data_IF_184063066520
#
_entry.id   IF_184063066520
#
_cell.length_a   1.000
_cell.length_b   1.000
_cell.length_c   1.000
_cell.angle_alpha   90.00
_cell.angle_beta   90.00
_cell.angle_gamma   90.00
#
_symmetry.space_group_name_H-M   'P 1'
#
loop_
_entity.id
_entity.type
_entity.pdbx_description
1 polymer ?
#
# COMPACT_ATOMS: atom_id res chain seq x y z
N UNK A 1 -16.65 -15.32 54.25
CA UNK A 1 -16.56 -14.24 53.01
C UNK A 1 -15.35 -13.25 52.93
N UNK A 2 -14.02 -13.31 52.75
CA UNK A 2 -13.36 -12.89 52.77
C UNK A 2 -12.61 -11.64 51.74
N UNK A 3 -12.55 -10.29 51.89
CA UNK A 3 -12.09 -9.37 50.92
C UNK A 3 -10.99 -9.22 50.36
N UNK A 4 -10.70 -9.82 48.98
CA UNK A 4 -9.51 -9.36 48.07
C UNK A 4 -9.35 -7.83 48.02
N UNK A 5 -8.32 -7.15 48.56
CA UNK A 5 -8.07 -5.80 47.63
C UNK A 5 -6.94 -5.82 46.51
N UNK A 6 -7.20 -5.33 45.73
CA UNK A 6 -6.07 -5.29 44.15
C UNK A 6 -4.90 -4.55 45.06
N UNK A 7 -3.97 -5.20 44.41
CA UNK A 7 -2.47 -4.31 44.39
C UNK A 7 -2.53 -3.45 43.51
N UNK A 8 -1.39 -2.44 43.75
CA UNK A 8 -0.92 -0.76 43.18
C UNK A 8 -0.31 -1.76 42.09
N UNK A 9 -0.96 -1.09 40.72
CA UNK A 9 -0.07 -1.00 39.21
C UNK A 9 1.16 -0.25 40.19
N UNK A 10 2.55 -0.29 39.12
CA UNK A 10 3.33 0.69 39.77
C UNK A 10 3.74 1.47 38.49
N UNK A 11 3.94 2.41 37.63
CA UNK A 11 3.73 3.12 36.22
C UNK A 11 5.86 3.32 36.80
N UNK A 12 6.41 2.63 35.47
CA UNK A 12 7.81 3.32 35.36
C UNK A 12 7.55 4.78 34.85
N UNK A 13 8.70 5.18 35.80
CA UNK A 13 9.11 6.63 35.35
C UNK A 13 10.14 6.89 34.55
N UNK A 14 9.49 7.34 33.23
CA UNK A 14 10.48 7.58 32.07
C UNK A 14 11.42 9.07 32.23
N UNK A 15 12.75 9.11 32.53
CA UNK A 15 13.36 10.33 32.72
C UNK A 15 13.80 10.83 31.47
N UNK A 16 13.00 12.04 31.30
CA UNK A 16 13.28 13.04 30.08
C UNK A 16 14.59 13.55 30.07
N UNK A 17 15.69 12.61 29.04
CA UNK A 17 16.71 13.37 28.87
C UNK A 17 16.68 14.39 27.80
N UNK A 18 17.07 15.88 27.57
CA UNK A 18 17.16 16.90 26.84
C UNK A 18 18.40 16.60 25.93
N UNK A 19 18.15 16.32 24.75
CA UNK A 19 19.13 16.19 23.58
C UNK A 19 19.55 17.61 22.83
N UNK A 20 20.27 18.37 22.53
CA UNK A 20 20.10 19.48 21.77
C UNK A 20 19.97 19.31 20.25
N UNK A 21 19.44 20.35 19.86
CA UNK A 21 19.05 20.56 18.56
C UNK A 21 20.57 20.77 18.13
N UNK A 22 21.06 20.45 16.70
CA UNK A 22 21.94 20.34 15.66
C UNK A 22 21.93 19.06 15.15
N UNK A 23 21.32 18.29 14.13
CA UNK A 23 21.58 17.26 12.87
C UNK A 23 20.41 17.68 11.65
N UNK A 24 20.21 18.68 11.19
CA UNK A 24 18.96 18.75 10.27
C UNK A 24 19.36 19.29 8.52
N UNK A 25 20.31 19.05 8.60
CA UNK A 25 20.75 19.06 7.10
C UNK A 25 21.25 17.52 6.41
N UNK A 26 21.52 16.57 6.95
CA UNK A 26 22.08 15.24 6.23
C UNK A 26 21.33 14.37 6.38
N UNK A 27 19.88 14.58 6.38
CA UNK A 27 18.73 13.66 6.49
C UNK A 27 17.88 13.20 4.42
N UNK A 28 18.13 14.23 4.32
CA UNK A 28 17.67 14.59 2.86
C UNK A 28 17.88 13.68 1.27
N UNK A 29 18.83 12.81 1.83
CA UNK A 29 19.24 12.01 0.63
C UNK A 29 19.23 10.75 1.15
N UNK A 30 18.80 10.51 2.15
CA UNK A 30 18.66 8.98 2.60
C UNK A 30 17.02 8.28 2.17
N UNK A 31 16.28 9.22 1.78
CA UNK A 31 15.00 8.85 1.83
C UNK A 31 13.94 7.85 1.07
N UNK A 32 14.95 8.01 -0.45
CA UNK A 32 14.65 6.42 -1.50
C UNK A 32 14.94 5.44 -0.97
N UNK A 33 16.20 5.56 -0.80
CA UNK A 33 16.50 3.74 -0.43
C UNK A 33 15.69 3.25 1.31
N UNK A 34 15.20 3.82 1.81
CA UNK A 34 14.57 3.67 3.32
C UNK A 34 13.43 3.13 2.64
N UNK A 35 12.86 3.49 1.83
CA UNK A 35 11.32 3.70 1.51
C UNK A 35 11.27 2.06 1.15
N UNK A 36 12.11 1.43 0.14
CA UNK A 36 12.22 0.13 -0.55
C UNK A 36 12.52 -1.07 0.46
N UNK A 37 13.79 -0.49 1.75
CA UNK A 37 13.95 -1.41 3.10
C UNK A 37 12.65 -1.51 3.87
N UNK A 38 12.07 -0.80 3.97
CA UNK A 38 10.82 -0.62 4.99
C UNK A 38 9.74 -1.15 4.78
N UNK A 39 9.56 -1.29 2.68
CA UNK A 39 8.46 -1.97 2.41
C UNK A 39 8.75 -3.99 2.51
N UNK A 40 10.41 -4.03 2.42
CA UNK A 40 10.51 -5.34 2.34
C UNK A 40 11.19 -6.01 3.92
N UNK A 41 11.04 -4.96 4.51
CA UNK A 41 11.28 -5.31 6.55
C UNK A 41 9.50 -5.46 6.72
N UNK A 42 8.87 -5.47 6.37
CA UNK A 42 7.55 -4.81 6.78
C UNK A 42 6.84 -6.35 6.00
N UNK A 43 6.92 -6.43 5.09
CA UNK A 43 6.22 -8.37 4.36
C UNK A 43 7.65 -9.04 5.12
N UNK A 44 8.52 -9.03 5.21
CA UNK A 44 9.52 -9.77 6.05
C UNK A 44 9.19 -10.25 7.47
N UNK A 45 8.61 -8.85 8.17
CA UNK A 45 8.44 -8.98 9.26
C UNK A 45 7.16 -9.69 9.84
N UNK A 46 5.86 -9.70 8.87
CA UNK A 46 4.60 -9.86 8.78
C UNK A 46 4.93 -11.72 8.53
N UNK A 47 5.56 -11.92 7.26
CA UNK A 47 5.74 -13.64 6.89
C UNK A 47 6.47 -14.34 8.09
N UNK A 48 7.87 -13.39 8.78
CA UNK A 48 8.30 -14.07 10.17
C UNK A 48 7.25 -14.59 11.01
N UNK A 49 6.01 -13.51 11.67
CA UNK A 49 5.27 -13.26 12.12
C UNK A 49 4.54 -14.76 12.41
N UNK A 50 3.83 -14.92 11.23
CA UNK A 50 2.43 -15.96 10.38
C UNK A 50 3.62 -17.43 10.43
N UNK A 51 4.75 -17.19 10.12
CA UNK A 51 5.35 -18.27 10.01
C UNK A 51 5.82 -19.42 11.13
N UNK A 52 6.05 -17.85 12.45
CA UNK A 52 6.55 -18.52 13.59
C UNK A 52 5.52 -18.60 13.95
N UNK A 53 3.90 -18.18 14.31
CA UNK A 53 2.82 -18.71 14.83
C UNK A 53 2.38 -20.21 13.99
N UNK A 54 2.32 -19.98 12.71
CA UNK A 54 2.31 -21.61 12.40
C UNK A 54 2.93 -22.65 12.91
N UNK A 55 4.63 -22.09 12.84
CA UNK A 55 5.61 -23.32 13.26
C UNK A 55 5.09 -23.66 14.84
N UNK A 56 4.83 -22.65 15.81
CA UNK A 56 4.23 -23.08 17.09
C UNK A 56 2.54 -23.67 17.48
N UNK A 57 1.97 -23.57 15.96
CA UNK A 57 0.74 -24.35 15.70
C UNK A 57 0.87 -26.08 15.61
N UNK A 58 2.21 -26.35 14.36
CA UNK A 58 2.76 -27.47 13.99
C UNK A 58 3.21 -28.02 15.35
N UNK A 59 4.24 -27.50 16.10
CA UNK A 59 4.63 -28.51 16.94
C UNK A 59 3.42 -28.93 18.23
N UNK A 60 2.68 -27.98 18.23
CA UNK A 60 0.89 -28.70 19.17
C UNK A 60 0.53 -29.69 18.24
N UNK A 61 0.16 -29.33 17.09
CA UNK A 61 -0.13 -30.64 16.16
C UNK A 61 0.77 -32.21 16.47
N UNK A 62 1.80 -31.67 16.65
CA UNK A 62 3.16 -32.80 16.09
C UNK A 62 3.13 -33.46 17.50
N UNK A 63 2.71 -32.85 18.87
CA UNK A 63 3.23 -33.75 19.63
C UNK A 63 2.61 -34.75 20.64
N UNK A 64 3.30 -36.09 20.94
CA UNK A 64 2.26 -37.24 21.16
C UNK A 64 1.17 -36.87 22.59
N UNK A 65 -0.23 -37.20 22.75
CA UNK A 65 -0.99 -36.36 23.71
C UNK A 65 -0.21 -37.79 25.07
N UNK A 66 -0.36 -37.24 26.49
CA UNK A 66 0.48 -38.54 27.27
C UNK A 66 -1.49 -39.03 27.63
N UNK A 67 -1.11 -40.05 27.53
CA UNK A 67 -2.20 -40.77 27.92
C UNK A 67 -1.82 -41.56 29.57
N UNK A 68 -3.43 -41.13 29.86
CA UNK A 68 -3.29 -42.34 31.36
C UNK A 68 -4.57 -42.52 31.95
N UNK A 69 -5.50 -43.37 32.18
CA UNK A 69 -6.71 -43.89 32.56
C UNK A 69 -6.76 -45.66 33.21
N UNK A 70 -8.02 -45.37 34.10
CA UNK A 70 -8.37 -46.47 34.20
C UNK A 70 -9.22 -47.11 33.46
N UNK A 71 -9.07 -48.32 32.92
CA UNK A 71 -10.07 -49.27 32.35
C UNK A 71 -10.65 -50.56 32.14
N UNK A 72 -12.07 -50.83 32.19
CA UNK A 72 -12.32 -52.33 31.93
C UNK A 72 -12.90 -52.77 30.68
N UNK A 73 -11.54 -53.41 29.98
CA UNK A 73 -11.88 -53.49 28.65
C UNK A 73 -13.08 -54.82 28.68
N UNK A 74 -13.91 -55.53 29.44
CA UNK A 74 -14.96 -56.17 29.60
C UNK A 74 -15.61 -56.13 30.84
N UNK A 75 -16.66 -56.80 30.70
CA UNK A 75 -17.47 -57.23 32.06
C UNK A 75 -16.86 -58.31 32.11
N UNK A 76 -16.22 -58.77 33.40
CA UNK A 76 -16.05 -59.79 34.21
C UNK A 76 -14.75 -59.86 33.86
N UNK A 77 -13.37 -58.84 33.57
CA UNK A 77 -12.38 -58.65 33.37
C UNK A 77 -11.88 -57.81 34.49
N UNK A 78 -10.67 -57.85 35.01
CA UNK A 78 -10.06 -56.82 35.93
C UNK A 78 -10.29 -55.54 35.71
N UNK A 79 -10.04 -54.65 36.22
CA UNK A 79 -9.92 -53.05 36.00
C UNK A 79 -8.57 -53.06 35.71
N UNK A 80 -8.01 -52.06 34.80
CA UNK A 80 -6.71 -51.66 34.58
C UNK A 80 -6.29 -50.75 34.54
N UNK A 81 -4.93 -50.00 34.57
CA UNK A 81 -4.42 -48.80 34.80
C UNK A 81 -3.96 -49.17 33.51
N UNK A 82 -4.18 -47.88 32.83
CA UNK A 82 -3.23 -48.08 31.10
C UNK A 82 -2.64 -46.46 31.39
N UNK A 83 -1.75 -46.57 30.66
CA UNK A 83 -0.49 -45.55 30.21
C UNK A 83 -0.19 -45.45 29.14
N UNK A 84 0.37 -44.41 28.16
CA UNK A 84 0.84 -44.80 26.88
C UNK A 84 1.34 -43.24 26.53
N UNK A 85 1.66 -43.18 24.84
CA UNK A 85 1.17 -41.67 24.78
C UNK A 85 0.36 -41.94 22.83
N UNK A 86 -0.46 -41.24 22.66
CA UNK A 86 -1.14 -41.26 21.60
C UNK A 86 -0.95 -40.30 20.46
N UNK A 87 -0.62 -40.23 19.24
CA UNK A 87 -1.09 -39.76 18.28
C UNK A 87 -2.01 -39.98 17.14
N UNK A 88 -1.96 -38.67 16.56
CA UNK A 88 -2.82 -38.60 15.65
C UNK A 88 -2.80 -38.43 13.93
N UNK A 89 -2.65 -39.13 13.19
CA UNK A 89 -2.22 -38.81 11.69
C UNK A 89 -2.57 -37.95 11.39
N UNK A 90 -3.98 -37.48 10.75
CA UNK A 90 -4.74 -35.87 10.66
C UNK A 90 -4.02 -35.04 11.48
N UNK A 91 -3.74 -35.15 12.54
CA UNK A 91 -2.66 -33.40 13.38
C UNK A 91 -1.41 -33.55 12.22
N UNK A 92 -0.85 -34.67 11.73
CA UNK A 92 0.55 -34.97 11.36
C UNK A 92 0.28 -33.98 9.58
N UNK A 93 -0.86 -34.34 9.35
CA UNK A 93 -1.51 -33.44 7.77
C UNK A 93 -1.62 -32.43 8.01
N UNK A 94 -2.54 -32.30 8.47
CA UNK A 94 -2.90 -30.48 9.36
C UNK A 94 -1.79 -29.61 9.83
N UNK A 95 -0.56 -30.09 10.63
CA UNK A 95 0.42 -29.59 10.55
C UNK A 95 1.35 -28.95 9.29
N UNK A 96 1.24 -29.86 8.09
CA UNK A 96 1.96 -29.54 6.64
C UNK A 96 0.75 -28.51 6.12
N UNK A 97 -0.73 -29.07 6.44
CA UNK A 97 -1.36 -27.99 5.87
C UNK A 97 -1.30 -26.33 6.55
N UNK A 98 -0.81 -26.20 7.71
CA UNK A 98 -1.00 -24.96 8.78
C UNK A 98 0.56 -24.46 7.82
N UNK A 99 1.46 -25.22 7.97
CA UNK A 99 2.89 -24.07 7.45
C UNK A 99 2.10 -23.97 5.81
N UNK A 100 2.15 -24.67 5.14
CA UNK A 100 1.20 -23.89 3.72
C UNK A 100 0.52 -23.17 3.93
N UNK A 101 -1.05 -23.28 4.37
CA UNK A 101 -1.51 -21.96 4.86
C UNK A 101 -0.53 -20.74 4.76
N UNK A 102 0.14 -20.77 6.20
CA UNK A 102 0.97 -19.79 6.45
C UNK A 102 1.63 -19.02 5.26
N UNK A 103 2.28 -19.69 4.53
CA UNK A 103 3.48 -19.54 3.66
C UNK A 103 2.30 -18.37 2.52
N UNK A 104 1.32 -19.03 1.95
CA UNK A 104 0.60 -18.41 1.02
C UNK A 104 -0.30 -17.42 1.28
N UNK A 105 -0.10 -17.20 2.70
CA UNK A 105 -0.94 -16.09 3.41
C UNK A 105 0.34 -14.54 3.40
N UNK A 106 1.90 -15.19 3.44
CA UNK A 106 2.71 -14.20 3.71
C UNK A 106 2.63 -13.51 1.78
N UNK A 107 2.81 -14.62 1.05
CA UNK A 107 2.88 -14.15 -0.18
C UNK A 107 1.68 -13.52 -0.52
N UNK A 108 0.42 -13.63 -0.47
CA UNK A 108 -0.83 -12.57 -0.47
C UNK A 108 -0.81 -11.09 0.11
N UNK A 109 -0.18 -11.29 1.30
CA UNK A 109 0.01 -10.26 2.34
C UNK A 109 1.29 -9.02 1.55
N UNK A 110 2.62 -9.59 0.83
CA UNK A 110 2.78 -9.19 -0.53
C UNK A 110 2.80 -8.43 -1.57
N UNK A 111 1.54 -9.23 -1.92
CA UNK A 111 1.10 -8.80 -3.32
C UNK A 111 -0.19 -7.75 -2.97
N UNK A 112 -0.81 -7.76 -1.73
CA UNK A 112 -1.84 -6.73 -1.61
C UNK A 112 -0.93 -5.20 -1.25
N UNK A 113 0.26 -5.33 -0.29
CA UNK A 113 1.08 -4.64 -0.13
C UNK A 113 1.54 -3.41 -1.22
N UNK A 114 2.14 -3.99 -2.03
CA UNK A 114 2.60 -3.65 -3.30
C UNK A 114 1.30 -3.07 -4.42
N UNK A 115 0.31 -3.60 -4.70
CA UNK A 115 -0.88 -3.08 -5.37
C UNK A 115 -1.05 -2.18 -4.99
N UNK A 116 -1.84 -2.14 -3.06
CA UNK A 116 -1.69 -1.14 -2.21
C UNK A 116 -1.22 0.16 -2.55
N UNK A 117 -0.10 0.08 -2.20
CA UNK A 117 0.98 1.09 -2.60
C UNK A 117 1.16 1.89 -3.40
N UNK A 118 1.25 1.33 -4.91
CA UNK A 118 0.70 1.53 -6.22
C UNK A 118 -0.62 2.54 -6.54
N UNK A 119 -2.07 2.09 -6.04
CA UNK A 119 -3.29 2.22 -5.98
C UNK A 119 -3.16 3.83 -5.09
N UNK A 120 -2.62 3.75 -3.81
CA UNK A 120 -2.47 4.80 -2.92
C UNK A 120 -1.63 6.37 -3.58
N UNK A 121 -0.25 6.38 -4.29
CA UNK A 121 0.78 6.94 -4.34
C UNK A 121 0.75 7.10 -6.12
N UNK A 122 0.20 6.52 -6.63
CA UNK A 122 -0.15 6.68 -8.44
C UNK A 122 -0.21 8.13 -8.57
N UNK A 123 -1.42 8.49 -7.73
CA UNK A 123 -1.48 10.15 -8.35
C UNK A 123 -0.63 10.97 -7.74
N UNK A 124 -0.54 11.15 -6.73
CA UNK A 124 0.93 11.66 -6.17
C UNK A 124 1.88 11.75 -6.53
N UNK A 125 2.56 10.86 -7.22
CA UNK A 125 3.30 10.66 -8.10
C UNK A 125 3.53 10.80 -9.59
N UNK A 126 2.41 11.26 -10.11
CA UNK A 126 2.33 12.01 -11.61
C UNK A 126 1.73 13.57 -11.08
N UNK A 127 1.34 13.83 -9.74
CA UNK A 127 1.33 15.35 -9.61
C UNK A 127 2.70 15.50 -9.26
N UNK A 128 4.23 15.19 -8.73
CA UNK A 128 5.46 15.39 -8.57
C UNK A 128 6.21 15.35 -9.84
N UNK A 129 5.82 14.79 -10.60
CA UNK A 129 6.34 14.86 -12.72
C UNK A 129 5.63 16.52 -12.87
N UNK A 130 4.63 16.44 -12.79
CA UNK A 130 3.97 17.46 -13.37
C UNK A 130 5.00 18.79 -12.41
N UNK A 131 4.74 18.81 -11.10
CA UNK A 131 5.03 19.61 -10.59
C UNK A 131 6.82 19.68 -11.30
N UNK A 132 7.65 18.90 -11.25
CA UNK A 132 8.90 19.14 -11.77
C UNK A 132 9.14 19.71 -12.98
N UNK A 133 8.24 19.16 -13.75
CA UNK A 133 7.94 19.80 -15.08
C UNK A 133 7.74 21.40 -15.38
N UNK A 134 6.73 21.79 -14.21
CA UNK A 134 6.31 22.96 -14.46
C UNK A 134 7.86 23.85 -13.24
N UNK A 135 8.60 23.09 -13.03
CA UNK A 135 9.60 24.10 -12.50
C UNK A 135 10.49 24.35 -13.83
N UNK A 136 10.53 23.42 -14.83
CA UNK A 136 11.40 23.72 -15.70
C UNK A 136 10.77 24.67 -16.67
N UNK A 137 9.45 24.91 -17.06
CA UNK A 137 8.89 25.78 -17.82
C UNK A 137 9.17 27.17 -17.12
N UNK A 138 8.89 27.29 -15.56
CA UNK A 138 9.01 28.47 -14.97
C UNK A 138 10.68 29.38 -15.06
N UNK A 139 11.38 28.10 -15.23
CA UNK A 139 12.71 28.26 -14.75
C UNK A 139 13.30 28.97 -16.26
N UNK A 140 12.24 28.83 -17.95
CA UNK A 140 12.40 29.06 -19.08
C UNK A 140 11.77 30.53 -19.13
N UNK A 141 10.53 30.57 -18.91
CA UNK A 141 10.09 31.77 -18.59
C UNK A 141 10.48 33.27 -17.94
N UNK A 142 10.99 32.82 -16.70
CA UNK A 142 12.25 33.64 -15.89
C UNK A 142 13.65 33.83 -16.50
N UNK A 143 14.24 33.30 -17.74
CA UNK A 143 15.36 34.03 -18.39
C UNK A 143 14.92 34.46 -19.58
N UNK A 144 13.50 34.13 -19.88
CA UNK A 144 13.21 34.78 -21.38
C UNK A 144 12.35 36.41 -20.69
N UNK A 145 11.90 36.25 -19.54
CA UNK A 145 11.39 37.73 -18.78
C UNK A 145 12.71 38.64 -18.68
N UNK A 146 13.84 38.34 -17.89
CA UNK A 146 15.21 38.42 -17.32
C UNK A 146 15.50 38.78 -19.23
N UNK A 147 15.60 38.55 -20.23
CA UNK A 147 15.76 39.00 -21.04
C UNK A 147 14.93 40.85 -21.64
N UNK A 148 13.55 40.52 -21.40
CA UNK A 148 12.51 41.05 -21.61
C UNK A 148 12.85 42.66 -20.93
N UNK A 149 13.40 42.46 -19.69
CA UNK A 149 13.48 43.27 -18.59
C UNK A 149 14.80 44.28 -19.24
N UNK A 150 15.87 43.37 -19.54
CA UNK A 150 16.95 44.25 -19.81
C UNK A 150 16.59 44.60 -21.44
N UNK A 151 15.61 44.73 -21.99
CA UNK A 151 15.77 44.80 -23.17
C UNK A 151 14.63 46.27 -22.72
N UNK A 152 13.87 46.64 -22.24
CA UNK A 152 12.62 47.12 -21.75
C UNK A 152 13.90 48.45 -21.03
N UNK A 153 14.67 48.00 -20.38
CA UNK A 153 15.88 49.07 -19.52
C UNK A 153 16.24 50.00 -20.65
N UNK A 154 16.89 49.43 -21.63
CA UNK A 154 17.64 50.19 -22.56
C UNK A 154 16.67 50.95 -23.00
N UNK A 155 15.18 50.74 -23.49
CA UNK A 155 14.09 51.56 -24.25
C UNK A 155 13.83 52.24 -22.92
N UNK A 156 13.84 52.29 -21.98
CA UNK A 156 13.56 53.25 -20.79
C UNK A 156 14.42 54.31 -21.26
N UNK A 157 15.50 53.59 -20.91
CA UNK A 157 17.25 54.94 -20.77
C UNK A 157 17.45 55.60 -21.98
N UNK A 158 16.88 55.14 -23.55
CA UNK A 158 16.27 55.83 -24.57
C UNK A 158 15.23 57.05 -24.78
N UNK A 159 14.44 56.44 -23.58
CA UNK A 159 12.98 57.36 -24.24
C UNK A 159 12.09 56.70 -24.69
N UNK A 160 12.32 55.56 -25.15
CA UNK A 160 11.37 54.86 -26.01
C UNK A 160 10.49 54.35 -25.55
N UNK A 161 10.39 53.96 -24.11
CA UNK A 161 9.58 53.38 -23.21
C UNK A 161 9.28 53.74 -21.63
N UNK A 162 8.18 53.78 -21.06
CA UNK A 162 7.38 53.99 -19.74
C UNK A 162 8.21 53.15 -18.76
N UNK A 163 8.88 54.40 -17.87
CA UNK A 163 9.21 53.42 -16.73
C UNK A 163 8.37 52.82 -15.77
N UNK A 164 6.55 52.52 -15.58
CA UNK A 164 5.62 51.92 -15.49
C UNK A 164 5.88 50.80 -15.88
N UNK A 165 6.53 50.65 -17.23
CA UNK A 165 5.97 49.21 -18.02
C UNK A 165 7.68 48.48 -17.20
N UNK A 166 8.31 48.76 -17.01
CA UNK A 166 9.77 47.81 -16.42
C UNK A 166 9.55 47.35 -15.36
N UNK A 167 8.68 48.35 -14.31
CA UNK A 167 8.23 48.13 -13.35
C UNK A 167 7.24 46.70 -12.91
N UNK A 168 6.30 47.09 -14.12
CA UNK A 168 5.44 45.80 -14.27
C UNK A 168 6.67 44.16 -14.46
N UNK A 169 7.00 44.60 -15.49
CA UNK A 169 8.13 43.44 -15.75
C UNK A 169 8.48 42.66 -14.25
N UNK A 170 9.33 43.50 -13.53
CA UNK A 170 10.01 43.23 -12.43
C UNK A 170 8.72 42.51 -11.53
N UNK A 171 7.57 43.07 -11.75
CA UNK A 171 6.45 42.54 -10.64
C UNK A 171 6.07 41.33 -10.70
N UNK A 172 5.93 41.03 -12.29
CA UNK A 172 6.01 39.62 -13.15
C UNK A 172 6.76 38.61 -12.47
N UNK A 173 8.66 39.03 -12.83
CA UNK A 173 9.60 38.36 -12.08
C UNK A 173 9.39 37.63 -10.92
N UNK A 174 8.88 38.72 -9.87
CA UNK A 174 8.90 38.29 -8.71
C UNK A 174 7.44 37.37 -8.19
N UNK A 175 6.82 37.97 -9.10
CA UNK A 175 5.52 36.78 -8.71
C UNK A 175 6.08 35.35 -9.66
N UNK A 176 6.83 35.13 -10.54
CA UNK A 176 7.36 33.89 -11.11
C UNK A 176 7.88 33.10 -10.16
N UNK A 177 9.28 33.94 -9.51
CA UNK A 177 9.86 33.09 -8.24
C UNK A 177 9.16 33.23 -7.41
N UNK A 178 8.03 33.50 -6.59
CA UNK A 178 7.26 32.66 -5.69
C UNK A 178 6.43 32.32 -6.01
N UNK A 179 5.94 31.86 -7.08
CA UNK A 179 5.29 30.59 -7.99
C UNK A 179 6.55 29.39 -8.00
N UNK A 180 7.83 29.78 -8.31
CA UNK A 180 8.53 28.66 -8.29
C UNK A 180 8.85 28.42 -6.76
N UNK A 181 9.08 29.10 -6.01
CA UNK A 181 9.41 28.69 -4.38
C UNK A 181 7.82 27.90 -3.81
N UNK A 182 6.72 28.11 -4.45
CA UNK A 182 6.03 27.67 -4.16
C UNK A 182 5.44 26.08 -4.69
N UNK A 183 5.91 25.62 -5.88
CA UNK A 183 6.04 24.82 -6.17
C UNK A 183 7.16 23.92 -6.17
N UNK A 184 8.38 24.10 -5.81
CA UNK A 184 9.27 23.36 -5.29
C UNK A 184 8.91 23.04 -2.96
N UNK A 185 8.29 23.76 -2.70
CA UNK A 185 7.54 23.17 -1.18
C UNK A 185 6.87 22.39 -1.74
N UNK A 186 5.85 22.69 -2.58
CA UNK A 186 4.67 21.30 -2.84
C UNK A 186 5.39 19.86 -3.23
N UNK A 187 7.12 20.28 -3.95
CA UNK A 187 7.43 19.01 -4.22
C UNK A 187 8.01 18.13 -3.33
N UNK A 188 8.69 18.91 -2.56
CA UNK A 188 8.84 18.46 -0.95
C UNK A 188 7.63 17.99 -0.08
N UNK A 189 6.83 18.58 -0.18
CA UNK A 189 5.78 18.32 0.61
C UNK A 189 5.36 16.76 0.11
N UNK A 190 5.34 16.16 -1.34
CA UNK A 190 4.84 14.76 -1.73
C UNK A 190 6.05 14.08 -1.49
N UNK A 191 5.20 13.17 -0.40
CA UNK A 191 6.25 11.43 -0.18
C UNK A 191 5.52 11.00 -1.43
N UNK A 192 6.50 10.44 -1.85
CA UNK A 192 6.36 9.66 -3.39
C UNK A 192 7.17 8.57 -3.04
N UNK A 193 7.01 7.37 -2.71
CA UNK A 193 7.67 5.68 -2.81
C UNK A 193 7.99 5.25 -4.32
N UNK A 194 8.44 4.78 -4.00
CA UNK A 194 9.13 3.67 -5.63
C UNK A 194 7.77 2.83 -5.79
N UNK A 195 7.25 2.86 -7.01
CA UNK A 195 5.95 2.56 -7.76
C UNK A 195 6.94 1.39 -7.88
N UNK A 196 5.77 0.30 -8.24
CA UNK A 196 6.08 -1.04 -9.00
C UNK A 196 6.39 -1.05 -10.58
N UNK A 197 6.96 -1.03 -11.63
CA UNK A 197 7.28 -1.34 -12.89
C UNK A 197 6.15 -1.92 -13.45
N UNK A 198 5.39 -2.71 -12.59
CA UNK A 198 4.40 -3.36 -13.52
C UNK A 198 3.33 -2.72 -13.48
N UNK A 199 1.95 -3.18 -14.12
CA UNK A 199 1.25 -2.48 -14.47
C UNK A 199 0.04 -2.84 -13.61
N UNK A 200 -0.43 -1.99 -13.04
CA UNK A 200 -1.47 -2.08 -11.63
C UNK A 200 -2.75 -3.41 -11.76
N UNK A 201 -3.07 -3.44 -13.05
CA UNK A 201 -4.16 -4.77 -13.03
C UNK A 201 -3.33 -6.11 -12.78
N UNK A 202 -2.04 -6.04 -13.58
CA UNK A 202 -1.19 -7.28 -13.22
C UNK A 202 -1.27 -7.61 -11.45
N UNK A 203 -0.86 -6.69 -10.76
CA UNK A 203 -0.59 -6.35 -9.48
C UNK A 203 -1.74 -6.65 -8.69
N UNK A 204 -3.23 -6.44 -9.08
CA UNK A 204 -4.39 -6.33 -8.96
C UNK A 204 -4.99 -7.77 -9.15
N UNK A 205 -4.42 -8.40 -10.13
CA UNK A 205 -4.64 -10.23 -10.77
C UNK A 205 -4.02 -11.12 -10.11
N UNK A 206 -2.68 -10.45 -9.59
CA UNK A 206 -1.50 -11.56 -8.85
C UNK A 206 -2.66 -11.41 -7.21
N UNK A 207 -2.79 -10.69 -6.59
CA UNK A 207 -3.33 -10.28 -5.27
C UNK A 207 -4.60 -11.18 -5.34
N UNK A 208 -5.35 -11.01 -6.41
CA UNK A 208 -6.78 -12.13 -6.50
C UNK A 208 -6.30 -13.57 -6.67
N UNK A 209 -5.33 -13.93 -7.58
CA UNK A 209 -4.88 -15.07 -7.81
C UNK A 209 -4.46 -15.86 -6.49
N UNK A 210 -3.39 -14.85 -5.36
CA UNK A 210 -2.88 -15.14 -4.55
C UNK A 210 -3.95 -15.27 -3.37
N UNK A 211 -5.15 -14.80 -3.45
CA UNK A 211 -6.37 -14.47 -2.14
C UNK A 211 -6.88 -16.34 -2.64
N UNK A 212 -7.22 -16.30 -3.44
CA UNK A 212 -7.86 -17.84 -4.39
C UNK A 212 -6.80 -18.76 -3.53
N UNK A 213 -5.58 -18.60 -3.68
CA UNK A 213 -4.35 -19.80 -3.35
C UNK A 213 -4.58 -20.14 -1.68
N UNK A 214 -4.88 -19.03 -1.08
CA UNK A 214 -5.16 -18.92 0.17
C UNK A 214 -5.93 -19.46 0.86
N UNK A 215 -7.05 -19.34 0.31
CA UNK A 215 -9.16 -19.79 0.33
C UNK A 215 -8.77 -21.24 0.13
N UNK A 216 -8.03 -22.11 -0.95
CA UNK A 216 -8.35 -23.32 -1.56
C UNK A 216 -7.27 -23.88 0.00
N UNK A 217 -6.28 -23.61 0.67
CA UNK A 217 -5.25 -24.12 1.26
C UNK A 217 -6.14 -24.08 2.67
N UNK A 218 -6.77 -22.91 3.18
CA UNK A 218 -7.88 -22.64 4.22
C UNK A 218 -8.82 -24.06 4.12
N UNK A 219 -9.47 -24.18 2.91
CA UNK A 219 -10.90 -25.19 2.75
C UNK A 219 -9.78 -26.61 2.88
N UNK A 220 -8.87 -26.89 2.76
CA UNK A 220 -8.08 -28.26 2.71
C UNK A 220 -7.79 -28.20 4.16
N UNK A 221 -7.03 -27.75 5.07
CA UNK A 221 -6.78 -27.71 6.53
C UNK A 221 -8.34 -27.70 7.31
N UNK A 222 -9.22 -27.15 6.56
CA UNK A 222 -11.27 -27.02 7.41
C UNK A 222 -11.43 -28.73 7.45
N UNK A 223 -11.02 -29.04 5.67
CA UNK A 223 -11.65 -30.27 5.77
C UNK A 223 -11.08 -31.41 6.35
N UNK A 224 -9.87 -31.32 7.20
CA UNK A 224 -9.07 -32.40 7.72
C UNK A 224 -9.48 -32.59 9.13
N UNK A 225 -11.17 -32.06 9.58
CA UNK A 225 -11.08 -32.04 10.92
C UNK A 225 -12.76 -33.23 10.79
N UNK A 226 -12.27 -33.65 9.52
CA UNK A 226 -14.00 -34.75 9.16
C UNK A 226 -13.43 -36.37 9.75
N UNK A 227 -12.38 -36.80 9.43
CA UNK A 227 -11.59 -37.99 10.07
C UNK A 227 -10.23 -37.93 10.56
N UNK A 228 -10.32 -38.54 11.99
CA UNK A 228 -8.86 -38.58 12.57
C UNK A 228 -8.44 -40.28 12.43
N UNK A 229 -7.23 -40.29 12.32
CA UNK A 229 -6.66 -41.88 12.70
C UNK A 229 -5.48 -41.41 13.85
N UNK A 230 -6.28 -42.17 15.06
CA UNK A 230 -4.93 -42.47 15.94
C UNK A 230 -4.01 -43.41 16.40
N UNK A 231 -2.90 -43.49 16.37
CA UNK A 231 -2.21 -44.24 16.69
C UNK A 231 -1.65 -44.12 18.55
N UNK A 232 -2.11 -45.05 19.25
CA UNK A 232 -1.74 -45.42 20.64
C UNK A 232 -1.15 -46.51 21.02
N UNK A 233 0.24 -46.37 21.68
CA UNK A 233 0.82 -47.47 22.43
C UNK A 233 0.93 -47.10 23.73
N UNK A 234 1.31 -47.94 24.29
CA UNK A 234 1.07 -47.87 25.95
C UNK A 234 1.70 -49.12 26.30
N UNK A 235 1.39 -49.09 27.65
CA UNK A 235 1.77 -50.33 28.79
C UNK A 235 0.04 -50.42 29.82
N UNK A 236 0.20 -51.63 30.22
CA UNK A 236 -1.38 -51.59 30.97
C UNK A 236 -0.82 -52.69 31.93
N UNK A 237 -1.44 -52.28 33.26
CA UNK A 237 -1.35 -53.12 34.59
C UNK A 237 -2.56 -53.31 34.68
N UNK A 238 -2.94 -54.63 35.51
CA UNK A 238 -4.08 -54.90 35.94
C UNK A 238 -4.05 -54.78 37.68
N UNK A 239 -4.82 -54.27 38.06
CA UNK A 239 -5.49 -53.57 39.61
C UNK A 239 -6.33 -54.96 40.11
N UNK A 240 -5.73 -56.15 40.20
CA UNK A 240 -5.96 -57.29 41.19
C UNK A 240 -4.83 -57.60 42.10
N UNK A 241 -4.92 -57.70 43.34
CA UNK A 241 -3.73 -57.88 44.26
C UNK A 241 -3.32 -59.50 44.34
N UNK A 242 -3.94 -60.39 43.22
CA UNK A 242 -3.58 -61.87 43.29
C UNK A 242 -2.93 -61.82 42.11
N UNK A 243 -2.94 -61.11 40.75
CA UNK A 243 -2.06 -61.19 39.36
C UNK A 243 -1.60 -59.95 39.07
N UNK A 244 -0.18 -59.89 39.42
CA UNK A 244 0.40 -58.98 38.89
C UNK A 244 0.71 -59.30 37.51
N UNK A 245 -0.13 -58.59 36.11
CA UNK A 245 -0.09 -59.15 35.27
C UNK A 245 -0.06 -57.79 34.28
N UNK A 246 1.44 -57.08 33.60
CA UNK A 246 1.64 -56.01 33.14
C UNK A 246 1.81 -56.68 31.73
N UNK A 247 1.28 -55.78 30.15
CA UNK A 247 1.61 -55.88 29.27
C UNK A 247 1.56 -54.70 28.18
N UNK A 248 1.85 -54.57 26.95
CA UNK A 248 2.31 -53.63 26.07
C UNK A 248 0.53 -53.95 25.44
N UNK A 249 0.31 -52.90 24.73
CA UNK A 249 -1.23 -52.90 23.97
C UNK A 249 -0.81 -51.62 22.93
N UNK A 250 -1.10 -52.04 21.89
CA UNK A 250 -1.29 -51.15 20.42
C UNK A 250 -2.92 -50.88 20.13
N UNK A 251 -2.90 -49.74 19.72
CA UNK A 251 -4.28 -49.52 19.28
C UNK A 251 -4.26 -48.82 18.19
N UNK A 252 -5.11 -49.03 17.01
CA UNK A 252 -5.65 -47.88 16.02
C UNK A 252 -6.94 -47.36 16.11
N UNK A 253 -7.35 -46.04 16.70
CA UNK A 253 -8.36 -45.63 16.51
C UNK A 253 -9.13 -44.79 15.10
N UNK A 254 -9.73 -44.84 14.60
CA UNK A 254 -10.26 -44.40 13.54
C UNK A 254 -11.97 -43.38 13.92
N UNK A 255 -11.95 -42.24 13.87
CA UNK A 255 -13.37 -41.49 14.37
C UNK A 255 -13.63 -40.68 12.85
N UNK A 256 -14.71 -40.43 12.93
CA UNK A 256 -15.47 -39.62 12.10
C UNK A 256 -16.19 -38.66 12.87
N UNK A 257 -16.01 -37.33 12.37
CA UNK A 257 -17.14 -36.04 12.71
C UNK A 257 -18.19 -36.29 12.49
N UNK A 258 -19.23 -36.70 13.16
CA UNK A 258 -20.80 -36.41 12.73
C UNK A 258 -21.13 -35.13 12.18
N UNK A 259 -20.77 -34.24 12.46
CA UNK A 259 -20.71 -32.48 12.35
C UNK A 259 -20.17 -32.22 11.18
N UNK A 260 -19.55 -33.04 10.47
CA UNK A 260 -18.53 -32.60 9.17
C UNK A 260 -19.26 -32.56 8.23
N UNK A 261 -20.47 -32.83 7.62
CA UNK A 261 -21.76 -32.30 7.10
C UNK A 261 -21.63 -31.44 7.29
N UNK A 262 -22.73 -30.71 8.39
CA UNK A 262 -22.56 -29.51 8.80
C UNK A 262 -21.80 -28.25 8.97
N UNK A 263 -20.60 -28.37 9.37
CA UNK A 263 -19.15 -27.90 9.19
C UNK A 263 -19.16 -26.99 8.10
N UNK A 264 -18.92 -27.92 7.02
CA UNK A 264 -18.90 -28.48 5.30
C UNK A 264 -19.61 -27.68 4.87
N UNK A 265 -21.03 -27.42 5.21
CA UNK A 265 -22.27 -26.34 4.04
C UNK A 265 -21.77 -25.04 5.01
N UNK A 266 -21.59 -24.93 6.26
CA UNK A 266 -21.54 -23.84 7.06
C UNK A 266 -19.92 -23.02 6.07
N UNK A 267 -18.74 -23.71 6.13
CA UNK A 267 -17.88 -23.21 5.21
C UNK A 267 -18.06 -22.66 4.09
N UNK A 268 -18.68 -23.83 3.50
CA UNK A 268 -18.84 -23.13 1.90
C UNK A 268 -19.73 -21.29 1.90
N UNK A 269 -21.01 -21.17 2.79
CA UNK A 269 -21.55 -20.37 3.19
C UNK A 269 -20.96 -19.34 3.60
N UNK A 270 -19.37 -19.80 4.26
CA UNK A 270 -18.54 -18.20 4.64
C UNK A 270 -17.72 -18.22 3.63
N UNK A 271 -17.39 -18.82 3.00
CA UNK A 271 -16.61 -18.68 1.61
C UNK A 271 -17.70 -17.53 0.43
N UNK A 272 -18.93 -17.57 0.60
CA UNK A 272 -20.00 -17.14 -0.23
C UNK A 272 -19.91 -15.90 0.63
N UNK A 273 -20.23 -15.66 2.04
CA UNK A 273 -20.15 -14.71 2.64
C UNK A 273 -19.05 -13.70 2.26
N UNK A 274 -17.98 -14.21 2.39
CA UNK A 274 -16.82 -13.67 2.33
C UNK A 274 -16.97 -13.14 0.85
N UNK A 275 -17.31 -13.25 -0.14
CA UNK A 275 -17.17 -12.91 -1.10
C UNK A 275 -18.24 -11.90 -1.81
N UNK A 276 -18.77 -11.80 -0.60
CA UNK A 276 -19.68 -10.65 -0.79
C UNK A 276 -19.56 -9.61 -0.10
N UNK A 277 -18.79 -9.73 0.94
CA UNK A 277 -18.20 -8.74 2.25
C UNK A 277 -17.49 -7.94 1.11
N UNK A 278 -16.11 -8.44 0.59
CA UNK A 278 -15.29 -8.20 -0.52
C UNK A 278 -15.51 -7.03 -1.06
N UNK A 279 -16.86 -7.55 -1.39
CA UNK A 279 -17.18 -6.60 -3.19
C UNK A 279 -17.85 -5.07 -2.48
N UNK A 280 -18.42 -5.37 -0.98
CA UNK A 280 -18.57 -3.72 -0.25
C UNK A 280 -17.35 -3.33 0.71
N UNK A 281 -16.15 -3.98 1.02
CA UNK A 281 -15.35 -3.61 1.49
C UNK A 281 -14.85 -2.17 1.09
N UNK A 282 -14.86 -1.32 1.76
CA UNK A 282 -14.07 -0.16 1.80
C UNK A 282 -12.71 0.14 1.45
N UNK A 283 -11.73 -0.97 2.17
CA UNK A 283 -10.34 -0.69 1.96
C UNK A 283 -9.67 -1.72 1.08
N UNK A 284 -11.02 -2.31 0.21
CA UNK A 284 -10.43 -3.31 -0.87
C UNK A 284 -9.65 -2.66 -2.23
N UNK A 285 -8.32 -3.26 -1.92
CA UNK A 285 -7.58 -2.92 -3.71
C UNK A 285 -8.27 -2.80 -4.62
N UNK A 286 -9.08 -3.68 -5.04
CA UNK A 286 -9.82 -3.70 -6.33
C UNK A 286 -10.54 -2.51 -6.22
N UNK A 287 -11.53 -2.41 -5.45
CA UNK A 287 -12.41 -0.96 -5.17
C UNK A 287 -11.56 0.28 -5.72
N UNK A 288 -10.20 0.25 -4.24
CA UNK A 288 -9.83 1.82 -4.36
C UNK A 288 -9.09 1.73 -6.45
N UNK A 289 -8.70 0.55 -6.86
CA UNK A 289 -7.89 0.65 -8.31
C UNK A 289 -9.07 1.41 -9.34
N UNK A 290 -10.53 0.64 -9.19
CA UNK A 290 -11.34 1.13 -9.68
C UNK A 290 -11.82 2.50 -9.64
N UNK A 291 -11.72 3.28 -8.11
CA UNK A 291 -11.84 4.53 -8.17
C UNK A 291 -10.75 5.68 -8.15
N UNK A 292 -9.57 4.78 -8.46
CA UNK A 292 -8.10 5.17 -8.91
C UNK A 292 -8.79 5.69 -10.53
N UNK A 293 -9.20 4.65 -11.52
CA UNK A 293 -9.27 4.73 -12.50
C UNK A 293 -10.44 5.94 -12.94
N UNK A 294 -11.40 5.81 -12.41
CA UNK A 294 -12.51 6.88 -12.18
C UNK A 294 -11.56 8.30 -12.40
N UNK A 295 -11.21 8.40 -11.04
CA UNK A 295 -10.29 9.48 -10.85
C UNK A 295 -9.51 9.95 -11.51
N UNK A 296 -8.40 9.13 -12.37
CA UNK A 296 -7.67 9.58 -13.72
C UNK A 296 -8.49 10.11 -14.59
N UNK A 297 -9.81 9.20 -15.01
CA UNK A 297 -10.68 10.27 -16.00
C UNK A 297 -11.42 10.92 -16.21
N UNK A 298 -11.69 11.60 -15.03
CA UNK A 298 -12.65 12.83 -14.47
C UNK A 298 -11.41 13.65 -14.37
N UNK A 299 -10.03 13.44 -13.86
CA UNK A 299 -9.21 14.14 -14.08
C UNK A 299 -8.88 14.90 -15.50
N UNK A 300 -8.57 13.68 -16.35
CA UNK A 300 -8.60 13.22 -18.16
C UNK A 300 -9.38 14.78 -18.79
N UNK A 301 -10.58 14.66 -18.61
CA UNK A 301 -11.35 15.47 -18.69
C UNK A 301 -11.29 17.00 -18.61
N UNK A 302 -10.53 16.72 -17.25
CA UNK A 302 -11.07 18.52 -16.71
C UNK A 302 -9.68 18.99 -17.02
N UNK A 303 -8.22 18.39 -17.40
CA UNK A 303 -7.04 19.06 -17.68
C UNK A 303 -7.50 19.48 -19.69
N UNK A 304 -8.09 18.21 -20.65
CA UNK A 304 -8.68 18.22 -21.78
C UNK A 304 -9.19 19.74 -21.62
N UNK A 305 -10.28 19.80 -20.99
CA UNK A 305 -11.19 20.96 -20.98
C UNK A 305 -10.00 22.59 -20.66
N UNK A 306 -9.48 22.74 -19.66
CA UNK A 306 -8.50 23.46 -19.75
C UNK A 306 -7.55 23.84 -20.35
N UNK A 307 -6.92 22.84 -21.13
CA UNK A 307 -6.02 23.00 -21.97
C UNK A 307 -6.60 23.68 -23.43
N UNK A 308 -7.61 23.23 -24.12
CA UNK A 308 -8.53 24.35 -24.91
C UNK A 308 -9.04 25.29 -24.31
N UNK A 309 -9.32 25.71 -23.22
CA UNK A 309 -9.75 27.01 -22.79
C UNK A 309 -8.20 28.06 -23.00
N UNK A 310 -7.30 27.63 -22.72
CA UNK A 310 -5.88 28.27 -22.48
C UNK A 310 -5.47 28.21 -23.99
N UNK A 311 -5.20 27.32 -24.79
CA UNK A 311 -5.24 27.39 -25.96
C UNK A 311 -5.84 28.39 -27.29
N UNK A 312 -7.07 28.56 -26.90
CA UNK A 312 -7.87 30.16 -27.63
C UNK A 312 -7.42 31.09 -26.78
N UNK A 313 -6.91 31.00 -25.46
CA UNK A 313 -6.50 32.70 -24.71
C UNK A 313 -5.77 33.12 -25.37
N UNK A 314 -4.26 31.67 -25.58
CA UNK A 314 -3.13 32.32 -26.75
C UNK A 314 -3.81 32.37 -28.04
N UNK A 315 -4.16 32.32 -28.86
CA UNK A 315 -4.66 32.21 -30.02
C UNK A 315 -5.16 34.03 -29.95
N UNK A 316 -5.70 34.57 -29.01
CA UNK A 316 -6.39 36.04 -28.40
C UNK A 316 -5.52 36.95 -28.68
N UNK A 317 -3.94 36.47 -27.95
CA UNK A 317 -2.45 37.01 -27.79
C UNK A 317 -1.93 36.87 -28.86
N UNK A 318 -1.93 35.53 -29.57
CA UNK A 318 -1.35 36.25 -30.26
C UNK A 318 -1.77 36.84 -32.32
N UNK A 319 -2.77 36.76 -31.95
CA UNK A 319 -3.89 38.13 -32.89
C UNK A 319 -3.26 39.68 -32.38
N UNK A 320 -3.77 39.74 -31.07
CA UNK A 320 -3.33 41.09 -30.45
C UNK A 320 -1.78 41.43 -30.81
N UNK A 321 -0.83 40.10 -30.66
CA UNK A 321 0.54 40.79 -30.67
C UNK A 321 0.69 40.90 -32.61
N UNK A 322 0.05 40.60 -33.58
CA UNK A 322 0.39 40.59 -34.81
C UNK A 322 -0.45 41.86 -34.99
N UNK A 323 -1.62 42.49 -34.52
CA UNK A 323 -2.07 44.18 -34.71
C UNK A 323 -0.69 44.84 -34.53
N UNK A 324 -0.19 44.60 -33.48
CA UNK A 324 1.01 46.07 -32.48
C UNK A 324 2.09 45.55 -33.02
N UNK A 325 2.53 44.57 -34.40
CA UNK A 325 3.81 44.29 -34.38
C UNK A 325 4.53 45.57 -35.47
N UNK A 326 3.91 46.25 -36.35
CA UNK A 326 4.02 47.39 -36.72
C UNK A 326 4.33 48.66 -36.18
N UNK A 327 3.56 48.53 -35.00
CA UNK A 327 3.69 50.10 -34.26
C UNK A 327 4.53 50.18 -33.61
N UNK A 328 5.22 51.32 -33.49
CA UNK A 328 6.64 51.78 -33.00
C UNK A 328 6.77 53.21 -31.97
N UNK A 329 5.53 53.47 -31.74
CA UNK A 329 5.06 54.13 -30.69
C UNK A 329 4.98 53.50 -29.26
N UNK A 330 5.64 54.47 -28.35
CA UNK A 330 5.72 53.92 -26.90
C UNK A 330 4.85 52.89 -25.95
N UNK A 331 3.57 53.75 -26.78
CA UNK A 331 2.06 52.53 -25.69
C UNK A 331 1.89 51.68 -26.80
N UNK A 332 2.19 51.71 -27.46
CA UNK A 332 2.31 49.70 -28.87
C UNK A 332 3.69 49.37 -28.04
N UNK A 333 4.89 49.48 -28.12
CA UNK A 333 5.95 49.03 -27.42
C UNK A 333 5.48 48.45 -26.05
N UNK A 334 5.07 49.51 -25.08
CA UNK A 334 4.57 49.06 -23.67
C UNK A 334 3.75 47.74 -23.84
N UNK A 335 2.33 48.13 -24.45
CA UNK A 335 1.32 46.60 -24.97
C UNK A 335 1.76 45.56 -25.45
N UNK A 336 2.83 46.00 -26.03
CA UNK A 336 3.73 44.54 -26.98
C UNK A 336 4.13 43.94 -25.96
N UNK A 337 4.90 44.53 -24.70
CA UNK A 337 5.52 43.81 -23.91
C UNK A 337 4.53 43.31 -22.76
N UNK A 338 3.59 43.68 -22.53
CA UNK A 338 2.45 43.11 -21.65
C UNK A 338 2.04 41.83 -22.31
N UNK A 339 1.98 41.87 -23.76
CA UNK A 339 0.78 41.10 -24.17
C UNK A 339 2.12 39.86 -24.44
N UNK A 340 3.21 40.13 -24.48
CA UNK A 340 4.47 39.17 -24.37
C UNK A 340 4.53 38.51 -23.06
N UNK A 341 4.36 39.17 -22.36
CA UNK A 341 4.56 38.99 -20.80
C UNK A 341 3.50 37.33 -20.63
N UNK A 342 2.19 38.66 -20.78
CA UNK A 342 0.82 37.15 -20.79
C UNK A 342 1.25 36.03 -21.61
N UNK A 343 2.00 35.92 -22.92
CA UNK A 343 1.95 35.19 -23.94
C UNK A 343 3.13 33.56 -23.07
N UNK A 344 4.66 34.59 -22.13
CA UNK A 344 5.44 33.56 -21.42
C UNK A 344 4.34 32.98 -20.46
N UNK A 345 3.23 33.65 -19.69
CA UNK A 345 2.38 32.92 -18.60
C UNK A 345 1.63 31.62 -19.09
N UNK A 346 1.14 31.97 -20.21
CA UNK A 346 0.21 30.88 -20.82
C UNK A 346 0.97 29.81 -21.18
N UNK A 347 2.43 30.35 -21.84
CA UNK A 347 2.99 29.22 -22.36
C UNK A 347 3.13 27.94 -21.22
N UNK A 348 3.69 28.73 -19.55
CA UNK A 348 3.59 27.40 -18.38
C UNK A 348 2.62 26.83 -18.24
N UNK A 349 1.09 27.36 -18.26
CA UNK A 349 0.52 26.78 -18.06
C UNK A 349 -0.44 25.99 -18.79
N UNK A 350 -0.16 25.93 -20.29
CA UNK A 350 -0.45 25.20 -21.70
C UNK A 350 0.76 24.19 -21.31
N UNK A 351 1.92 24.30 -20.87
CA UNK A 351 2.77 23.35 -20.99
C UNK A 351 2.65 22.57 -19.65
N UNK A 352 2.69 22.92 -18.70
CA UNK A 352 1.62 21.92 -17.20
C UNK A 352 0.64 21.10 -17.43
N UNK A 353 -0.45 22.00 -17.98
CA UNK A 353 -1.83 21.61 -18.48
C UNK A 353 -1.73 20.28 -19.45
N UNK A 354 -0.88 20.15 -20.59
CA UNK A 354 -0.48 19.59 -21.72
C UNK A 354 0.27 18.37 -21.46
N UNK A 355 0.91 18.61 -20.30
CA UNK A 355 2.13 17.30 -20.04
C UNK A 355 1.35 16.55 -18.35
N UNK A 356 0.15 16.74 -17.62
CA UNK A 356 -0.36 16.62 -16.82
C UNK A 356 -1.27 15.68 -17.95
N UNK A 357 -1.92 16.08 -18.65
CA UNK A 357 -3.00 15.62 -19.57
C UNK A 357 -2.02 13.93 -20.43
N UNK A 358 -1.23 14.45 -20.46
CA UNK A 358 -0.30 13.41 -21.84
C UNK A 358 0.02 12.40 -20.59
N UNK A 359 0.66 12.63 -19.32
CA UNK A 359 0.64 11.66 -17.77
C UNK A 359 0.07 11.11 -17.89
N UNK A 360 -1.25 11.27 -17.65
CA UNK A 360 -2.82 10.30 -16.96
C UNK A 360 -3.10 9.71 -18.01
N UNK A 361 -2.84 10.39 -19.85
CA UNK A 361 -3.39 9.29 -20.31
C UNK A 361 -2.70 8.10 -20.56
N UNK A 362 -1.32 8.21 -20.46
CA UNK A 362 -0.35 6.75 -20.37
C UNK A 362 -0.23 6.11 -19.09
N UNK A 363 -0.06 6.73 -18.05
CA UNK A 363 -0.99 6.10 -16.73
C UNK A 363 -2.34 5.17 -16.75
N UNK A 364 -3.23 5.80 -17.39
CA UNK A 364 -4.36 4.91 -17.74
C UNK A 364 -4.47 3.79 -18.82
N UNK A 365 -3.87 4.10 -19.76
CA UNK A 365 -3.36 3.02 -20.56
C UNK A 365 -2.64 1.85 -20.51
N UNK A 366 -1.43 2.09 -19.49
CA UNK A 366 -0.48 1.31 -19.09
C UNK A 366 -1.43 0.31 -17.80
N UNK A 367 -2.27 0.88 -16.99
CA UNK A 367 -2.66 0.74 -16.18
C UNK A 367 -4.18 -0.35 -16.00
N UNK A 368 -4.96 0.07 -16.73
CA UNK A 368 -6.48 -0.20 -17.16
C UNK A 368 -6.96 -0.82 -18.10
#
# INVERSE_FOLDING_TARGET
MPSTQPRPVVKPQMNKAKFGASLAIALLLISAAFADDIKNADSQAYCKYVTEQATAQRYLLLVPDAIGGITQPNTGLPTQLVWGLSGSLSNVRKAGLTMDAARKNCDLYGATTSAQQDVQYALPGLEKQALQHRLELIQHASESLDTLIDTTRKMVDSQNMTRPMAFTLQTTKIKLEADRADTQSKIVGLYTPQLSDRPLKELVAEKQSREATVQKALDKLNRQNDWDVALSVGAHQQINPLIDSRGAYGEVTVSYNLASHAINKHLDRTADAYDDWKKVQEGDVIRNAEVLKQQVVDSISVQDSRLKALEEEQKGVESSLQVVAGAETSAALDFRNQLTTVRLLLEIEIGDASFRLDRLREFLARNF
#
